data_IF_775924411034
#
_entry.id   IF_775924411034
#
_cell.length_a   1.000
_cell.length_b   1.000
_cell.length_c   1.000
_cell.angle_alpha   90.00
_cell.angle_beta   90.00
_cell.angle_gamma   90.00
#
_symmetry.space_group_name_H-M   'P 1'
#
loop_
_entity.id
_entity.type
_entity.pdbx_description
1 polymer ?
#
# COMPACT_ATOMS: atom_id res chain seq x y z
N UNK A 1 -15.94 4.84 -8.92
CA UNK A 1 -15.21 5.54 -7.54
C UNK A 1 -13.94 6.30 -8.48
N UNK A 2 -13.82 7.05 -7.60
CA UNK A 2 -12.43 7.90 -8.16
C UNK A 2 -11.60 6.94 -8.36
N UNK A 3 -10.60 6.86 -9.05
CA UNK A 3 -9.42 5.78 -8.86
C UNK A 3 -8.34 6.19 -8.00
N UNK A 4 -8.21 7.77 -7.82
CA UNK A 4 -7.41 8.01 -6.73
C UNK A 4 -7.17 7.79 -5.26
N UNK A 5 -8.26 6.93 -4.80
CA UNK A 5 -8.45 6.30 -3.49
C UNK A 5 -8.07 5.05 -3.03
N UNK A 6 -7.02 4.26 -3.59
CA UNK A 6 -6.56 2.86 -3.57
C UNK A 6 -6.25 2.77 -2.40
N UNK A 7 -5.51 3.89 -1.57
CA UNK A 7 -4.88 3.39 -0.06
C UNK A 7 -6.10 3.50 0.80
N UNK A 8 -7.20 4.66 0.75
CA UNK A 8 -8.33 4.45 1.83
C UNK A 8 -9.07 2.94 1.35
N UNK A 9 -9.49 2.50 0.13
CA UNK A 9 -9.97 1.42 0.13
C UNK A 9 -9.31 -0.14 0.69
N UNK A 10 -8.07 0.29 0.58
CA UNK A 10 -6.88 -1.02 1.01
C UNK A 10 -6.90 -0.79 2.65
N UNK A 11 -7.09 0.12 3.40
CA UNK A 11 -7.15 0.78 4.32
C UNK A 11 -8.54 0.27 5.18
N UNK A 12 -9.51 0.49 4.27
CA UNK A 12 -11.07 -0.35 5.02
C UNK A 12 -11.09 -1.14 4.78
N UNK A 13 -10.98 -1.86 3.93
CA UNK A 13 -10.91 -3.25 3.66
C UNK A 13 -10.30 -3.97 4.85
N UNK A 14 -8.49 -3.34 5.15
CA UNK A 14 -8.00 -3.98 6.12
C UNK A 14 -8.77 -3.88 7.59
N UNK A 15 -9.91 -3.18 7.97
CA UNK A 15 -10.55 -2.55 8.95
C UNK A 15 -11.35 -3.45 9.01
N UNK A 16 -12.34 -3.79 8.05
CA UNK A 16 -13.66 -4.55 7.99
C UNK A 16 -13.09 -5.78 7.98
N UNK A 17 -11.82 -6.54 7.54
CA UNK A 17 -12.00 -7.93 8.13
C UNK A 17 -10.33 -8.01 9.45
N UNK A 18 -10.50 -7.58 9.85
CA UNK A 18 -9.53 -7.06 11.52
C UNK A 18 -8.56 -7.72 11.36
N UNK A 19 -7.84 -7.33 9.89
CA UNK A 19 -6.46 -7.34 9.68
C UNK A 19 -5.47 -7.18 10.47
N UNK A 20 -4.07 -7.58 10.90
CA UNK A 20 -3.58 -7.08 11.94
C UNK A 20 -2.48 -6.70 11.63
N UNK A 21 -2.10 -6.67 10.01
CA UNK A 21 -1.09 -6.02 9.39
C UNK A 21 -1.35 -5.63 7.71
N UNK A 22 -0.56 -4.78 7.39
CA UNK A 22 -0.88 -4.85 5.75
C UNK A 22 0.75 -5.14 5.49
N UNK A 23 0.40 -6.02 4.47
CA UNK A 23 2.36 -6.37 3.95
C UNK A 23 2.78 -5.97 2.36
N UNK A 24 3.06 -4.74 2.02
CA UNK A 24 3.66 -4.29 0.93
C UNK A 24 4.62 -4.76 0.13
N UNK A 25 5.07 -5.57 -1.14
CA UNK A 25 6.02 -6.47 -1.70
C UNK A 25 6.50 -5.29 -2.68
N UNK A 26 7.93 -4.86 -2.73
CA UNK A 26 8.50 -4.28 -3.25
C UNK A 26 9.44 -5.06 -4.13
N UNK A 27 9.33 -5.16 -5.74
CA UNK A 27 10.15 -6.14 -6.54
C UNK A 27 10.74 -4.84 -7.38
N UNK A 28 12.55 -5.04 -7.36
CA UNK A 28 13.60 -4.31 -7.89
C UNK A 28 14.50 -4.76 -9.36
N UNK A 29 12.94 -5.49 -9.82
CA UNK A 29 13.74 -6.04 -11.34
C UNK A 29 13.64 -4.96 -12.42
N UNK A 30 14.05 -3.87 -12.44
CA UNK A 30 14.62 -2.73 -13.39
C UNK A 30 13.52 -1.48 -13.66
N UNK A 31 12.53 -1.71 -13.73
CA UNK A 31 11.09 -0.91 -14.04
C UNK A 31 10.06 -0.47 -13.16
N UNK A 32 10.38 0.47 -11.98
CA UNK A 32 9.18 1.50 -11.60
C UNK A 32 9.20 2.51 -11.96
N UNK A 33 10.13 3.03 -12.39
CA UNK A 33 9.79 4.37 -13.25
C UNK A 33 8.60 5.14 -13.80
N UNK A 34 7.37 3.89 -13.75
CA UNK A 34 5.79 4.22 -13.60
C UNK A 34 5.31 3.59 -12.38
N UNK A 35 5.35 3.06 -11.38
CA UNK A 35 4.88 2.43 -10.62
C UNK A 35 4.62 3.24 -9.62
N UNK A 36 3.33 3.90 -9.58
CA UNK A 36 2.80 5.41 -8.85
C UNK A 36 3.27 6.24 -8.57
N UNK A 37 1.79 6.96 -10.09
CA UNK A 37 1.47 8.65 -9.44
C UNK A 37 1.34 8.56 -8.29
N UNK A 38 1.94 9.22 -7.17
CA UNK A 38 1.86 9.28 -5.54
C UNK A 38 2.22 7.86 -5.18
N UNK A 39 3.59 7.35 -4.21
CA UNK A 39 3.39 6.42 -3.78
C UNK A 39 2.71 5.67 -3.00
N UNK A 40 1.22 4.49 -3.55
CA UNK A 40 0.56 3.92 -2.86
C UNK A 40 1.28 3.58 -1.21
N UNK A 41 2.30 2.94 -1.32
CA UNK A 41 2.86 2.46 -0.45
C UNK A 41 2.91 3.76 0.71
N UNK A 42 3.69 5.09 0.17
CA UNK A 42 4.32 5.92 0.82
C UNK A 42 2.62 6.60 1.01
N UNK A 43 1.11 6.55 0.54
CA UNK A 43 0.17 6.97 1.38
C UNK A 43 -0.52 6.20 2.67
N UNK A 44 -0.63 4.56 2.15
CA UNK A 44 -0.66 3.92 2.86
C UNK A 44 0.27 4.14 4.42
N UNK A 45 1.71 4.20 4.23
CA UNK A 45 2.22 4.49 5.72
C UNK A 45 2.39 5.56 6.41
N UNK A 46 1.44 6.66 5.52
CA UNK A 46 0.71 7.95 6.01
C UNK A 46 -0.42 8.04 6.66
N UNK A 47 -1.54 7.12 5.83
CA UNK A 47 -2.72 7.33 6.32
C UNK A 47 -3.28 5.95 6.86
N UNK A 48 -2.86 4.85 7.31
CA UNK A 48 -3.40 3.18 7.46
C UNK A 48 -3.49 3.78 9.41
N UNK A 49 -4.70 2.96 9.82
CA UNK A 49 -4.42 2.88 11.09
C UNK A 49 -4.30 1.65 11.53
N UNK A 50 -3.61 0.92 10.50
CA UNK A 50 -3.22 -0.79 10.77
C UNK A 50 -1.69 -0.34 10.18
N UNK A 51 -1.04 -1.49 11.16
CA UNK A 51 0.65 -1.79 11.30
C UNK A 51 0.90 -2.10 9.63
N UNK A 52 1.97 -1.34 8.48
CA UNK A 52 2.04 -1.51 7.22
C UNK A 52 3.72 -1.94 7.61
N UNK A 53 3.99 -3.34 6.39
CA UNK A 53 5.10 -4.07 6.36
C UNK A 53 5.82 -3.79 5.12
N UNK A 54 6.90 -3.21 4.76
CA UNK A 54 7.22 -3.18 3.48
C UNK A 54 8.66 -3.92 3.33
N UNK A 55 8.13 -4.93 2.29
CA UNK A 55 9.05 -6.06 2.59
C UNK A 55 9.94 -5.91 0.92
N UNK A 56 11.14 -5.95 0.59
CA UNK A 56 12.02 -5.08 -0.37
C UNK A 56 12.43 -6.77 -1.05
N UNK A 57 12.06 -7.40 -2.52
CA UNK A 57 12.48 -8.39 -2.53
C UNK A 57 13.34 -8.32 -3.72
N UNK A 58 14.35 -8.56 -3.41
CA UNK A 58 15.65 -8.61 -4.39
C UNK A 58 15.57 -9.78 -5.66
#
# INVERSE_FOLDING_TARGET
MPTDDIDASINQFAIDHKASIIISLHQVKSFVNSLFHKSITKRLAWHSKIPLMVINLK
#
